data_IF_131040111353
#
_entry.id   IF_131040111353
#
_cell.length_a   1.000
_cell.length_b   1.000
_cell.length_c   1.000
_cell.angle_alpha   90.00
_cell.angle_beta   90.00
_cell.angle_gamma   90.00
#
_symmetry.space_group_name_H-M   'P 1'
#
loop_
_entity.id
_entity.type
_entity.pdbx_description
1 polymer ?
#
# COMPACT_ATOMS: atom_id res chain seq x y z
N UNK A 1 -6.24 -10.93 10.29
CA UNK A 1 -5.07 -11.72 10.56
C UNK A 1 -5.19 -12.55 11.47
N UNK A 2 -4.76 -11.87 12.58
CA UNK A 2 -4.87 -13.24 14.10
C UNK A 2 -5.71 -14.31 14.03
N UNK A 3 -7.20 -13.79 13.84
CA UNK A 3 -8.44 -14.56 13.82
C UNK A 3 -7.93 -15.79 12.66
N UNK A 4 -7.38 -15.14 11.81
CA UNK A 4 -6.96 -16.20 10.61
C UNK A 4 -5.96 -17.17 11.10
N UNK A 5 -4.96 -16.89 11.67
CA UNK A 5 -3.90 -17.58 12.23
C UNK A 5 -4.63 -18.70 13.48
N UNK A 6 -5.57 -18.21 13.64
CA UNK A 6 -6.28 -19.33 14.79
C UNK A 6 -6.60 -20.48 13.80
N UNK A 7 -6.74 -20.28 12.56
CA UNK A 7 -7.81 -21.98 11.65
C UNK A 7 -7.00 -21.82 10.74
N UNK A 8 -5.78 -21.65 10.80
CA UNK A 8 -4.50 -21.95 9.56
C UNK A 8 -2.78 -22.12 10.33
N UNK A 9 -2.40 -22.88 9.15
CA UNK A 9 -1.15 -23.44 9.85
C UNK A 9 0.14 -22.05 9.16
N UNK A 10 -0.13 -21.24 9.45
CA UNK A 10 0.77 -19.88 9.45
C UNK A 10 1.47 -18.71 10.32
N UNK A 11 2.60 -18.60 10.23
CA UNK A 11 3.28 -17.44 11.35
C UNK A 11 3.35 -16.17 10.48
N UNK A 12 3.11 -15.63 11.66
CA UNK A 12 3.17 -13.44 11.24
C UNK A 12 4.54 -13.54 11.95
N UNK A 13 5.77 -13.36 10.60
CA UNK A 13 7.15 -13.19 11.22
C UNK A 13 7.16 -11.36 11.13
N UNK A 14 6.05 -10.80 10.52
CA UNK A 14 6.23 -9.56 10.15
C UNK A 14 5.06 -8.71 9.31
N UNK A 15 4.85 -7.41 9.67
CA UNK A 15 3.54 -6.93 9.03
C UNK A 15 4.03 -5.48 9.27
N UNK A 16 3.21 -4.56 8.10
CA UNK A 16 3.00 -3.02 8.06
C UNK A 16 1.67 -2.55 7.30
N UNK A 17 0.81 -2.77 7.83
CA UNK A 17 -0.34 -1.67 7.51
C UNK A 17 -0.46 -0.76 7.22
N UNK A 18 -0.30 -0.19 5.65
CA UNK A 18 -0.10 0.97 5.00
C UNK A 18 -1.78 1.49 5.16
N UNK A 19 -2.15 2.61 4.38
CA UNK A 19 -3.39 3.42 4.25
C UNK A 19 -3.71 2.82 2.23
N UNK A 20 -2.85 2.22 1.90
CA UNK A 20 -3.33 1.75 0.20
C UNK A 20 -3.30 0.21 0.25
N UNK A 21 -2.28 -0.33 0.99
CA UNK A 21 -1.78 -1.47 0.66
C UNK A 21 -1.45 -2.18 2.04
N UNK A 22 -0.75 -3.52 2.25
CA UNK A 22 -0.29 -4.48 3.29
C UNK A 22 0.57 -4.96 2.87
N UNK A 23 1.72 -4.97 3.72
CA UNK A 23 2.84 -6.02 3.40
C UNK A 23 3.15 -6.88 4.33
N UNK A 24 3.10 -8.70 4.10
CA UNK A 24 3.35 -9.40 5.19
C UNK A 24 4.25 -10.05 5.23
N UNK A 25 4.97 -10.59 6.09
CA UNK A 25 5.68 -11.97 5.96
C UNK A 25 5.33 -13.01 6.79
N UNK A 26 4.96 -14.09 5.83
CA UNK A 26 4.46 -15.34 6.44
C UNK A 26 5.67 -16.71 6.07
N UNK A 27 5.39 -17.00 7.34
CA UNK A 27 5.99 -18.76 7.26
C UNK A 27 4.41 -19.47 6.92
N UNK A 28 4.31 -20.23 6.29
CA UNK A 28 3.34 -20.54 5.97
C UNK A 28 3.73 -22.32 5.87
N UNK A 29 2.88 -23.57 6.31
CA UNK A 29 2.54 -24.50 5.95
C UNK A 29 1.65 -25.34 5.23
N UNK A 30 1.27 -24.62 4.73
CA UNK A 30 -0.08 -24.74 3.22
C UNK A 30 0.23 -23.63 2.51
N UNK A 31 -0.25 -23.59 1.25
CA UNK A 31 -0.37 -23.23 0.09
C UNK A 31 -0.67 -21.73 0.12
N UNK A 32 0.21 -20.77 -0.13
CA UNK A 32 -0.22 -19.25 0.22
C UNK A 32 -1.83 -18.56 0.16
N UNK A 33 -1.99 -19.31 -1.11
CA UNK A 33 -3.03 -18.79 -1.55
C UNK A 33 -4.28 -19.17 -0.55
N UNK A 34 -4.24 -20.03 0.12
CA UNK A 34 -5.65 -20.60 0.80
C UNK A 34 -5.17 -19.25 1.95
N UNK A 35 -4.00 -19.74 2.60
CA UNK A 35 -3.71 -18.35 3.85
C UNK A 35 -4.67 -16.65 3.86
N UNK A 36 -3.81 -16.32 2.55
CA UNK A 36 -4.30 -15.38 2.01
C UNK A 36 -5.98 -15.31 1.52
N UNK A 37 -6.34 -16.18 1.33
CA UNK A 37 -8.15 -16.20 1.38
C UNK A 37 -8.63 -15.91 2.42
N UNK A 38 -8.01 -16.76 3.54
CA UNK A 38 -8.68 -16.79 4.99
C UNK A 38 -8.42 -14.82 5.61
N UNK A 39 -7.27 -14.69 5.39
CA UNK A 39 -6.99 -13.58 5.65
C UNK A 39 -7.81 -12.31 5.19
N UNK A 40 -8.07 -12.23 3.64
CA UNK A 40 -8.43 -11.27 3.13
C UNK A 40 -9.87 -11.62 2.79
N UNK A 41 -10.68 -12.78 2.43
CA UNK A 41 -12.21 -12.76 2.92
C UNK A 41 -13.06 -12.10 4.19
N UNK A 42 -12.03 -12.64 5.55
CA UNK A 42 -12.37 -12.33 6.83
C UNK A 42 -12.60 -10.91 6.81
N UNK A 43 -11.12 -10.01 6.52
CA UNK A 43 -11.52 -9.10 6.56
C UNK A 43 -12.39 -8.13 5.56
N UNK A 44 -12.50 -8.35 4.05
CA UNK A 44 -13.54 -7.86 3.55
C UNK A 44 -14.87 -7.64 4.05
N UNK A 45 -15.39 -9.01 4.48
CA UNK A 45 -16.73 -9.16 5.34
C UNK A 45 -16.53 -8.85 6.69
N UNK A 46 -15.81 -8.54 7.28
CA UNK A 46 -16.00 -7.51 8.60
C UNK A 46 -16.10 -5.65 8.08
N UNK A 47 -14.90 -5.69 7.36
CA UNK A 47 -14.75 -4.00 6.74
C UNK A 47 -16.67 -3.71 5.94
N UNK A 48 -16.71 -4.60 5.04
CA UNK A 48 -18.32 -4.41 4.69
C UNK A 48 -19.41 -4.37 5.73
N UNK A 49 -19.44 -5.34 6.65
CA UNK A 49 -20.28 -4.94 8.03
C UNK A 49 -20.40 -4.12 8.09
N UNK A 50 -19.10 -3.58 9.02
CA UNK A 50 -18.96 -2.33 9.84
C UNK A 50 -19.45 -1.13 9.03
N UNK A 51 -19.33 -0.59 8.04
CA UNK A 51 -19.16 0.05 7.42
C UNK A 51 -20.67 0.21 6.26
N UNK A 52 -21.10 -1.11 6.50
CA UNK A 52 -22.47 -1.48 5.47
C UNK A 52 -22.31 -0.79 4.35
N UNK A 53 -20.82 -1.65 3.62
CA UNK A 53 -20.98 -1.52 2.13
C UNK A 53 -21.08 -3.18 2.02
N UNK A 54 -21.09 -2.98 0.74
CA UNK A 54 -21.54 -4.03 -0.45
C UNK A 54 -20.17 -4.23 -1.76
N UNK A 55 -19.81 -5.65 -1.64
CA UNK A 55 -18.71 -5.65 -3.09
C UNK A 55 -17.28 -5.78 -2.80
N UNK A 56 -16.33 -5.78 -3.94
CA UNK A 56 -14.98 -6.26 -3.80
C UNK A 56 -14.34 -4.38 -2.84
N UNK A 57 -12.87 -4.91 -1.80
CA UNK A 57 -12.57 -4.07 -1.21
C UNK A 57 -10.85 -3.86 -1.81
N UNK A 58 -10.30 -5.12 -2.02
CA UNK A 58 -9.26 -4.96 -2.53
C UNK A 58 -9.36 -4.85 -3.97
N UNK A 59 -8.46 -4.45 -4.94
CA UNK A 59 -8.24 -3.98 -6.31
C UNK A 59 -7.74 -5.04 -6.98
N UNK A 60 -6.73 -5.56 -6.71
CA UNK A 60 -5.81 -6.82 -7.03
C UNK A 60 -5.57 -7.97 -6.81
N UNK A 61 -5.01 -9.19 -7.05
CA UNK A 61 -4.73 -10.45 -5.89
C UNK A 61 -3.51 -9.78 -5.41
N UNK A 62 -2.54 -10.71 -4.77
CA UNK A 62 -1.76 -10.59 -3.36
C UNK A 62 -0.74 -10.29 -4.97
N UNK A 63 0.15 -10.02 -3.99
CA UNK A 63 1.38 -11.00 -5.14
C UNK A 63 2.62 -11.33 -4.38
N UNK A 64 3.41 -11.97 -4.48
CA UNK A 64 4.06 -13.06 -2.99
C UNK A 64 5.42 -13.36 -3.61
N UNK A 65 6.43 -13.21 -2.95
CA UNK A 65 7.61 -13.94 -3.55
C UNK A 65 8.10 -15.15 -2.54
N UNK A 66 8.56 -16.11 -2.69
CA UNK A 66 9.59 -17.15 -1.77
C UNK A 66 10.65 -16.07 -0.83
N UNK A 67 11.09 -16.54 0.15
CA UNK A 67 12.01 -15.77 0.81
C UNK A 67 13.34 -17.36 0.92
N UNK A 68 14.05 -17.36 0.29
CA UNK A 68 14.93 -18.67 0.13
C UNK A 68 16.27 -18.30 0.80
N UNK A 69 16.86 -17.44 1.91
CA UNK A 69 17.60 -16.63 2.74
C UNK A 69 17.55 -16.55 3.46
N UNK A 70 18.61 -16.43 5.12
CA UNK A 70 18.27 -15.39 5.93
C UNK A 70 18.98 -14.32 5.85
N UNK A 71 19.54 -13.82 4.78
CA UNK A 71 20.11 -12.62 4.05
C UNK A 71 18.63 -11.42 4.16
N UNK A 72 17.95 -12.24 2.89
CA UNK A 72 16.73 -11.69 2.02
C UNK A 72 15.71 -11.81 3.34
N UNK A 73 15.29 -12.56 4.30
CA UNK A 73 14.60 -12.38 5.15
C UNK A 73 14.43 -11.15 6.30
N UNK A 74 15.89 -11.10 6.51
CA UNK A 74 16.03 -9.66 7.20
C UNK A 74 15.96 -8.92 6.53
N UNK A 75 16.49 -8.77 5.34
CA UNK A 75 16.50 -7.16 4.82
C UNK A 75 15.30 -7.26 4.37
N UNK A 76 14.14 -8.08 4.23
CA UNK A 76 12.57 -7.75 4.03
C UNK A 76 11.76 -7.42 5.37
N UNK A 77 12.21 -8.00 6.48
CA UNK A 77 11.98 -7.52 7.54
C UNK A 77 12.28 -5.68 7.67
N UNK A 78 13.25 -5.87 7.57
CA UNK A 78 13.68 -3.89 7.62
C UNK A 78 12.68 -3.73 6.62
N UNK A 79 12.52 -3.60 5.19
CA UNK A 79 11.98 -3.11 4.49
C UNK A 79 10.22 -3.01 5.08
N UNK A 80 9.62 -3.87 5.37
CA UNK A 80 8.05 -3.57 6.15
C UNK A 80 8.10 -2.68 6.57
N UNK A 81 9.24 -2.74 7.97
CA UNK A 81 9.00 -1.64 9.27
C UNK A 81 9.48 -0.47 8.51
N UNK A 82 10.49 -0.31 7.32
CA UNK A 82 10.93 1.12 6.95
C UNK A 82 9.86 1.60 5.90
N UNK A 83 8.57 0.61 5.32
CA UNK A 83 7.76 1.27 4.31
C UNK A 83 7.14 2.23 4.48
N UNK A 84 6.60 2.94 5.77
CA UNK A 84 6.16 4.06 6.09
C UNK A 84 6.70 5.03 6.38
N UNK A 85 8.14 4.75 6.22
CA UNK A 85 9.31 5.99 6.18
C UNK A 85 9.85 6.35 5.00
N UNK A 86 9.49 5.46 3.82
CA UNK A 86 9.67 4.91 2.73
C UNK A 86 8.96 6.05 1.81
N UNK A 87 7.59 6.05 2.62
CA UNK A 87 6.21 6.69 2.21
C UNK A 87 6.14 7.97 3.08
N UNK A 88 7.15 8.44 3.50
CA UNK A 88 7.27 9.70 4.21
C UNK A 88 6.01 10.01 4.90
N UNK A 89 5.51 9.01 5.73
CA UNK A 89 4.41 9.01 6.93
C UNK A 89 4.54 9.43 8.17
N UNK A 90 5.95 8.53 8.77
CA UNK A 90 6.89 9.19 10.35
C UNK A 90 8.58 8.69 9.16
N UNK A 91 9.12 9.84 10.26
CA UNK A 91 10.37 9.67 10.36
C UNK A 91 11.32 8.30 10.89
N UNK A 92 10.62 7.54 12.08
CA UNK A 92 11.25 6.65 12.70
C UNK A 92 9.65 5.20 12.68
N UNK A 93 10.79 4.55 12.20
CA UNK A 93 9.38 3.16 12.57
C UNK A 93 9.06 2.98 13.69
N UNK A 94 9.16 3.43 14.49
CA UNK A 94 8.84 3.31 16.34
C UNK A 94 7.47 3.87 16.29
N UNK A 95 7.33 5.10 15.69
CA UNK A 95 5.99 5.99 15.17
C UNK A 95 5.12 5.45 14.55
N UNK A 96 5.67 4.47 13.89
CA UNK A 96 3.99 3.67 13.19
C UNK A 96 3.43 2.89 13.67
N UNK A 97 2.52 2.87 14.99
CA UNK A 97 1.57 2.26 15.40
C UNK A 97 0.92 1.14 14.44
N UNK A 98 1.01 1.02 13.16
CA UNK A 98 0.24 -0.46 12.25
C UNK A 98 1.22 -1.26 11.64
N UNK A 99 2.75 -1.29 12.51
CA UNK A 99 3.61 -2.55 11.79
C UNK A 99 4.03 -3.07 12.97
N UNK A 100 4.71 -3.82 12.52
CA UNK A 100 5.06 -5.23 13.54
C UNK A 100 6.40 -4.57 14.71
N UNK A 101 7.09 -3.88 13.75
CA UNK A 101 8.13 -3.16 14.77
C UNK A 101 8.06 -3.03 16.02
N UNK A 102 7.29 -1.94 16.69
CA UNK A 102 6.51 -2.25 17.78
C UNK A 102 6.62 -3.70 18.81
N UNK A 103 5.48 -4.59 17.76
CA UNK A 103 5.61 -5.80 18.70
C UNK A 103 7.11 -6.74 18.71
N UNK A 104 7.98 -6.29 17.97
CA UNK A 104 9.38 -6.82 18.55
C UNK A 104 10.07 -6.30 19.36
N UNK A 105 9.80 -4.73 19.73
CA UNK A 105 10.34 -4.11 20.92
C UNK A 105 9.29 -4.53 22.11
N UNK A 106 8.18 -4.97 22.21
CA UNK A 106 7.58 -5.64 23.26
C UNK A 106 7.86 -7.01 23.38
N UNK A 107 8.38 -7.83 22.58
CA UNK A 107 8.68 -8.92 22.78
C UNK A 107 10.41 -9.51 23.33
N UNK A 108 11.11 -8.12 23.72
CA UNK A 108 11.81 -8.42 24.69
C UNK A 108 11.75 -8.19 26.03
N UNK A 109 10.26 -7.17 26.28
CA UNK A 109 10.37 -6.78 27.52
C UNK A 109 9.22 -7.35 28.33
N UNK A 110 8.23 -8.29 27.33
CA UNK A 110 7.38 -9.03 27.81
C UNK A 110 6.33 -9.81 26.58
N UNK A 111 5.85 -10.79 27.41
CA UNK A 111 4.90 -11.71 26.53
C UNK A 111 4.01 -11.22 25.85
N UNK A 112 3.36 -10.26 26.04
CA UNK A 112 2.42 -9.32 25.26
C UNK A 112 2.48 -9.39 24.11
N UNK A 113 3.13 -9.81 22.58
CA UNK A 113 2.92 -9.57 21.43
C UNK A 113 2.23 -10.44 20.59
N UNK A 114 1.64 -10.22 19.33
CA UNK A 114 1.16 -11.37 18.41
C UNK A 114 1.80 -12.27 17.20
N UNK A 115 2.92 -11.17 16.86
CA UNK A 115 3.98 -12.06 15.98
C UNK A 115 4.69 -12.99 16.49
N UNK A 116 4.91 -13.92 15.23
CA UNK A 116 5.68 -15.04 15.91
C UNK A 116 7.70 -15.14 15.61
N UNK A 117 7.36 -13.95 15.87
CA UNK A 117 9.04 -13.17 15.78
C UNK A 117 10.70 -14.19 16.79
N UNK A 118 9.80 -15.08 16.75
CA UNK A 118 10.77 -16.05 17.98
C UNK A 118 12.11 -16.12 17.14
N UNK A 119 11.66 -16.41 15.55
CA UNK A 119 13.01 -16.91 14.93
C UNK A 119 13.70 -16.16 14.63
N UNK A 120 13.71 -14.69 15.13
CA UNK A 120 14.66 -13.32 14.84
C UNK A 120 15.36 -13.59 15.66
N UNK A 121 14.99 -13.86 17.37
CA UNK A 121 16.08 -13.72 18.50
C UNK A 121 17.11 -14.51 18.10
N UNK A 122 17.26 -15.52 16.89
CA UNK A 122 18.28 -16.07 16.73
C UNK A 122 19.25 -15.02 16.26
N UNK A 123 18.72 -14.12 15.48
CA UNK A 123 19.39 -12.77 14.62
C UNK A 123 20.09 -11.70 15.36
N UNK A 124 18.83 -11.80 16.47
CA UNK A 124 18.66 -10.02 17.18
C UNK A 124 18.83 -10.50 18.80
N UNK A 125 19.06 -10.89 19.47
CA UNK A 125 19.56 -11.32 21.08
C UNK A 125 19.35 -10.36 21.89
N UNK A 126 19.12 -9.26 21.18
CA UNK A 126 18.74 -7.97 22.38
C UNK A 126 18.08 -7.05 21.65
N UNK A 127 16.97 -6.16 22.13
CA UNK A 127 15.97 -4.75 21.78
C UNK A 127 16.99 -4.30 21.12
N UNK A 128 18.35 -3.87 21.59
CA UNK A 128 19.45 -3.31 20.87
C UNK A 128 19.92 -3.42 19.51
N UNK A 129 20.13 -4.64 19.60
CA UNK A 129 20.77 -5.22 18.10
C UNK A 129 19.70 -5.33 17.53
N UNK A 130 18.53 -5.83 17.77
CA UNK A 130 17.23 -5.29 16.32
C UNK A 130 17.15 -3.72 16.44
N UNK A 131 17.10 -2.85 17.34
CA UNK A 131 17.06 -1.54 16.52
C UNK A 131 18.10 -0.98 16.35
N UNK A 132 19.66 -1.50 16.30
CA UNK A 132 20.56 -0.82 15.22
C UNK A 132 20.40 -1.69 13.94
N UNK A 133 19.67 -2.30 13.75
CA UNK A 133 19.50 -3.32 12.42
C UNK A 133 18.56 -2.39 11.79
N UNK A 134 18.09 -1.38 12.55
CA UNK A 134 16.85 -0.84 11.64
C UNK A 134 16.91 0.71 11.37
N UNK A 135 18.36 0.76 11.85
CA UNK A 135 18.75 2.57 11.34
C UNK A 135 19.66 2.75 10.60
N UNK A 136 20.11 1.26 9.93
CA UNK A 136 20.21 0.50 8.41
C UNK A 136 19.25 1.59 7.53
N UNK A 137 19.33 2.07 6.05
CA UNK A 137 17.97 2.49 5.72
C UNK A 137 18.22 0.86 4.54
N UNK A 138 16.88 0.44 4.23
CA UNK A 138 16.85 -0.59 3.22
C UNK A 138 17.20 0.12 2.20
N UNK A 139 18.00 -0.21 1.17
CA UNK A 139 18.71 -0.12 -0.03
C UNK A 139 18.14 -0.40 -1.19
N UNK A 140 17.19 -1.22 -0.92
CA UNK A 140 16.15 -2.59 -1.66
C UNK A 140 14.85 -2.51 -1.30
N UNK A 141 14.03 -2.35 -2.44
CA UNK A 141 12.36 -2.44 -2.35
C UNK A 141 11.92 -3.51 -3.13
N UNK A 142 11.37 -4.32 -2.32
CA UNK A 142 10.28 -5.53 -2.26
C UNK A 142 9.17 -5.62 -2.35
N UNK A 143 8.87 -5.97 -3.58
CA UNK A 143 7.25 -6.38 -3.96
C UNK A 143 6.30 -4.65 -3.89
N UNK A 144 6.95 -3.81 -4.25
CA UNK A 144 6.89 -1.63 -4.28
C UNK A 144 5.32 -1.96 -5.04
N UNK A 145 4.72 -1.46 -4.37
CA UNK A 145 3.04 -1.14 -5.30
C UNK A 145 3.18 0.28 -5.66
N UNK A 146 4.17 0.03 -7.11
CA UNK A 146 3.73 1.35 -7.97
C UNK A 146 2.38 2.33 -8.12
N UNK A 147 2.16 2.76 -7.44
CA UNK A 147 0.96 3.78 -7.95
C UNK A 147 1.40 4.54 -9.06
N UNK A 148 0.63 3.77 -10.15
CA UNK A 148 0.78 4.25 -11.30
C UNK A 148 0.33 5.95 -11.76
N UNK A 149 -0.27 6.24 -10.85
CA UNK A 149 -0.52 7.49 -10.92
C UNK A 149 0.55 8.88 -10.55
N UNK A 150 1.35 8.90 -11.69
CA UNK A 150 2.54 9.47 -11.56
C UNK A 150 1.91 11.39 -11.21
N UNK A 151 0.51 11.68 -11.09
CA UNK A 151 0.01 13.16 -10.76
C UNK A 151 -0.53 12.62 -9.76
N UNK A 152 -0.68 13.42 -8.76
CA UNK A 152 -1.99 13.71 -7.72
C UNK A 152 -2.94 14.00 -7.97
N UNK A 153 -4.19 14.58 -7.93
CA UNK A 153 -5.08 15.19 -8.00
C UNK A 153 -5.07 17.09 -7.77
N UNK A 154 -4.22 17.29 -7.12
CA UNK A 154 -3.75 18.93 -7.03
C UNK A 154 -2.70 19.37 -7.85
N UNK A 155 -1.57 18.25 -8.71
CA UNK A 155 -0.72 18.64 -9.72
C UNK A 155 -1.42 18.83 -10.98
N UNK A 156 -2.55 17.39 -11.38
CA UNK A 156 -3.44 17.65 -12.36
C UNK A 156 -4.16 19.18 -12.23
N UNK A 157 -4.81 18.94 -11.28
CA UNK A 157 -5.84 20.15 -11.35
C UNK A 157 -4.53 21.89 -11.44
N UNK A 158 -3.27 21.64 -11.45
CA UNK A 158 -2.38 22.38 -11.17
C UNK A 158 -1.78 22.83 -12.83
N UNK A 159 -1.86 21.49 -13.19
CA UNK A 159 -1.01 21.40 -15.12
C UNK A 159 -2.51 21.69 -16.02
N UNK A 160 -3.71 21.46 -15.60
CA UNK A 160 -4.63 22.07 -16.20
C UNK A 160 -4.97 23.90 -15.86
N UNK A 161 -4.73 24.03 -14.56
CA UNK A 161 -4.97 25.43 -14.65
C UNK A 161 -3.80 26.31 -14.97
N UNK A 162 -2.58 25.38 -15.52
CA UNK A 162 -1.40 26.30 -16.25
C UNK A 162 -1.97 26.64 -17.58
N UNK A 163 -2.94 25.51 -18.02
CA UNK A 163 -3.22 25.48 -19.74
C UNK A 163 -4.15 26.37 -19.61
N UNK A 164 -5.27 26.48 -19.01
CA UNK A 164 -6.74 27.18 -19.27
C UNK A 164 -7.08 27.40 -17.32
N UNK A 165 -8.05 28.30 -17.59
CA UNK A 165 -8.87 28.45 -16.21
C UNK A 165 -10.34 27.98 -15.93
N UNK A 166 -10.68 27.43 -15.40
CA UNK A 166 -12.08 26.42 -15.45
C UNK A 166 -13.64 27.30 -16.15
N UNK A 167 -13.25 28.60 -16.02
CA UNK A 167 -13.97 29.57 -16.63
C UNK A 167 -14.13 29.65 -18.17
N UNK A 168 -12.98 29.99 -18.64
CA UNK A 168 -12.50 30.08 -19.85
C UNK A 168 -13.14 28.60 -20.63
N UNK A 169 -12.50 27.45 -19.90
CA UNK A 169 -12.75 25.81 -20.54
C UNK A 169 -14.22 25.72 -20.99
N UNK A 170 -15.31 26.29 -19.62
CA UNK A 170 -16.31 25.54 -19.86
C UNK A 170 -17.17 27.12 -21.19
N UNK A 171 -16.34 28.25 -21.57
CA UNK A 171 -16.78 28.75 -22.88
C UNK A 171 -16.31 28.43 -23.99
N UNK A 172 -15.34 27.50 -24.25
CA UNK A 172 -14.86 27.36 -25.46
C UNK A 172 -15.73 26.30 -25.92
N UNK A 173 -15.67 25.81 -27.49
CA UNK A 173 -16.64 24.58 -28.03
C UNK A 173 -16.35 23.58 -27.85
N UNK A 174 -17.57 22.49 -27.42
CA UNK A 174 -17.31 21.34 -27.03
C UNK A 174 -15.89 20.74 -28.07
N UNK A 175 -15.45 20.64 -29.11
CA UNK A 175 -14.54 20.36 -29.74
C UNK A 175 -13.01 20.38 -28.93
N UNK A 176 -13.19 21.42 -28.90
CA UNK A 176 -11.71 22.42 -28.31
C UNK A 176 -11.63 22.01 -26.87
N UNK A 177 -12.72 21.81 -26.34
CA UNK A 177 -12.84 21.26 -24.71
C UNK A 177 -12.34 19.37 -24.93
N UNK A 178 -12.76 18.91 -25.53
CA UNK A 178 -12.47 17.52 -26.19
C UNK A 178 -11.16 17.11 -26.44
N UNK A 179 -10.63 17.88 -26.76
CA UNK A 179 -9.04 17.92 -27.84
C UNK A 179 -8.25 18.30 -26.51
N UNK A 180 -8.17 19.62 -25.37
CA UNK A 180 -7.50 19.85 -24.14
C UNK A 180 -7.63 18.97 -23.50
N UNK A 181 -8.81 18.10 -23.01
CA UNK A 181 -8.82 17.06 -22.38
C UNK A 181 -7.96 15.71 -23.08
N UNK A 182 -8.35 15.66 -24.20
CA UNK A 182 -7.44 14.39 -24.60
C UNK A 182 -6.03 14.44 -24.77
N UNK A 183 -5.39 15.73 -24.85
CA UNK A 183 -3.82 16.49 -24.76
C UNK A 183 -3.65 16.01 -23.73
N UNK A 184 -3.94 16.47 -22.29
CA UNK A 184 -3.74 16.17 -21.30
C UNK A 184 -4.17 14.83 -20.46
N UNK A 185 -4.86 13.95 -21.19
CA UNK A 185 -5.01 12.52 -21.02
C UNK A 185 -3.27 12.08 -21.83
N UNK A 186 -3.37 12.25 -22.91
CA UNK A 186 -1.83 11.61 -23.03
C UNK A 186 -0.79 12.24 -22.78
N UNK A 187 -0.09 13.27 -22.54
CA UNK A 187 0.88 13.97 -21.48
C UNK A 187 1.20 13.48 -20.09
N UNK A 188 -0.06 12.88 -19.53
CA UNK A 188 -0.16 13.15 -18.00
C UNK A 188 -0.56 11.57 -17.75
N UNK A 189 -0.33 10.74 -18.77
CA UNK A 189 -1.53 9.18 -18.98
C UNK A 189 -2.28 8.87 -17.58
N UNK A 190 -2.73 9.99 -17.09
CA UNK A 190 -3.87 9.79 -16.18
C UNK A 190 -5.37 9.00 -16.74
N UNK A 191 -5.33 8.32 -15.15
CA UNK A 191 -6.53 7.06 -15.59
C UNK A 191 -7.61 8.73 -16.24
N UNK A 192 -9.44 8.41 -16.50
CA UNK A 192 -10.15 9.24 -16.71
C UNK A 192 -10.96 9.34 -15.21
N UNK A 193 -10.59 8.43 -14.37
CA UNK A 193 -10.94 8.60 -12.84
C UNK A 193 -10.18 9.71 -12.00
N UNK A 194 -8.77 10.00 -12.62
CA UNK A 194 -7.84 10.63 -11.55
C UNK A 194 -8.36 11.88 -12.38
N UNK A 195 -7.90 12.13 -13.80
CA UNK A 195 -8.61 13.36 -14.55
C UNK A 195 -9.72 13.85 -13.97
N UNK A 196 -11.03 13.29 -13.96
CA UNK A 196 -12.40 13.62 -13.34
C UNK A 196 -12.27 13.76 -11.85
N UNK A 197 -11.41 13.62 -11.18
CA UNK A 197 -11.53 14.38 -10.02
C UNK A 197 -10.35 15.24 -10.23
N UNK A 198 -9.37 15.41 -10.46
CA UNK A 198 -8.44 16.45 -10.34
C UNK A 198 -9.15 17.61 -11.39
N UNK A 199 -9.73 17.79 -11.99
CA UNK A 199 -10.12 18.54 -12.92
C UNK A 199 -11.76 19.15 -12.52
N UNK A 200 -12.72 18.46 -11.61
CA UNK A 200 -13.67 18.35 -10.99
C UNK A 200 -14.71 18.43 -12.42
N UNK A 201 -14.17 17.91 -13.93
CA UNK A 201 -15.09 17.63 -14.98
C UNK A 201 -16.03 15.74 -14.59
N UNK A 202 -17.01 15.70 -14.89
CA UNK A 202 -17.67 14.48 -15.10
C UNK A 202 -16.51 13.22 -16.06
N UNK A 203 -16.95 12.34 -15.68
CA UNK A 203 -16.41 11.11 -15.91
C UNK A 203 -16.77 10.75 -17.99
N UNK A 204 -17.84 10.59 -17.81
CA UNK A 204 -18.55 10.46 -18.98
C UNK A 204 -18.31 11.50 -20.14
N UNK A 205 -17.97 12.78 -19.67
CA UNK A 205 -17.57 13.78 -20.70
C UNK A 205 -15.58 13.57 -20.83
N UNK A 206 -15.06 13.35 -19.79
CA UNK A 206 -13.63 13.01 -19.96
C UNK A 206 -13.87 10.93 -20.98
N UNK A 207 -14.34 9.85 -20.67
CA UNK A 207 -14.50 9.46 -21.30
C UNK A 207 -15.35 9.16 -22.82
N UNK A 208 -15.46 10.28 -23.39
CA UNK A 208 -16.02 10.76 -24.53
C UNK A 208 -14.66 11.37 -25.50
N UNK A 209 -14.30 12.50 -24.75
CA UNK A 209 -13.30 13.14 -25.25
C UNK A 209 -11.85 12.29 -25.44
N UNK A 210 -11.62 11.29 -24.74
CA UNK A 210 -10.65 10.43 -24.77
C UNK A 210 -10.70 9.06 -26.36
N UNK A 211 -12.17 8.97 -26.26
CA UNK A 211 -11.98 8.18 -27.31
C UNK A 211 -12.21 8.44 -28.89
N UNK A 212 -12.72 9.97 -28.87
CA UNK A 212 -12.52 10.43 -30.06
C UNK A 212 -10.77 10.73 -30.07
#
# INVERSE_FOLDING_TARGET
MYRAKEKSSFKVIGYCLMNTHVHLLLQESEEIGVSMKRITVSYVQWFNRKYNRVGHLFQNRYKSEPIEDERYLMAVLRYIHQNPIKAGMVKEALKYSWSSYNEYLKMYDSKDYLIDGEIMKAYFNSKKSFTEFHKEMSKENYMDYENANKYSDDELLKLFKKKISIDEFYKMPLTDRAKLIKDIYHETGASIRDLSRGLGIGRSIIGRAVKI
#
